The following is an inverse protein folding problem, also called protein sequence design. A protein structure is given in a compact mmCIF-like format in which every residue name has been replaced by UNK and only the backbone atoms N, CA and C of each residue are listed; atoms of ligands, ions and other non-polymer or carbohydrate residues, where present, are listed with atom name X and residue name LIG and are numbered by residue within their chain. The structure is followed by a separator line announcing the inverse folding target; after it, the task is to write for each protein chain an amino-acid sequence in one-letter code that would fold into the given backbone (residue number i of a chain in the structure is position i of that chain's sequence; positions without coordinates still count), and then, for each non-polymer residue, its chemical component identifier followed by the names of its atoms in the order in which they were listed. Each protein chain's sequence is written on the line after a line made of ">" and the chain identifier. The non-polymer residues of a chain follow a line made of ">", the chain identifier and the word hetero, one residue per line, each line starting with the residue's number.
data_IF_780186803245
#
_entry.id   IF_780186803245
#
_cell.length_a   1.000
_cell.length_b   1.000
_cell.length_c   1.000
_cell.angle_alpha   90.00
_cell.angle_beta   90.00
_cell.angle_gamma   90.00
#
_symmetry.space_group_name_H-M   'P 1'
#
loop_
_entity.id
_entity.type
_entity.pdbx_description
1 polymer ?
#
# COMPACT_ATOMS: atom_id res chain seq x y z
N UNK A 1 6.80 -26.91 5.95
CA UNK A 1 6.04 -28.15 5.92
C UNK A 1 4.94 -27.68 4.76
N UNK A 2 4.71 -28.69 4.20
CA UNK A 2 3.71 -28.12 3.15
C UNK A 2 2.59 -29.05 3.62
N UNK A 3 1.13 -28.80 3.76
CA UNK A 3 0.21 -29.55 4.33
C UNK A 3 -0.65 -30.32 2.99
N UNK A 4 -1.22 -30.89 3.23
CA UNK A 4 -2.21 -31.48 2.03
C UNK A 4 -3.67 -31.42 2.46
N UNK A 5 -4.49 -30.17 1.90
CA UNK A 5 -5.69 -29.65 2.13
C UNK A 5 -6.98 -30.18 1.70
N UNK A 6 -8.17 -31.12 1.99
CA UNK A 6 -9.07 -31.50 0.72
C UNK A 6 -10.02 -30.48 1.19
N UNK A 7 -10.56 -29.72 -0.14
CA UNK A 7 -12.04 -29.13 -0.22
C UNK A 7 -12.66 -29.40 -1.43
N UNK A 8 -13.58 -29.24 -1.03
CA UNK A 8 -15.06 -28.90 -2.14
C UNK A 8 -15.59 -28.28 -2.68
N UNK A 9 -15.81 -28.18 -4.09
CA UNK A 9 -15.99 -26.86 -4.62
C UNK A 9 -16.93 -26.79 -5.61
N UNK A 10 -18.40 -26.50 -5.52
CA UNK A 10 -19.52 -27.19 -6.92
C UNK A 10 -19.71 -28.41 -6.80
N UNK A 11 -19.51 -29.15 -5.30
CA UNK A 11 -19.68 -30.43 -5.64
C UNK A 11 -18.99 -31.62 -6.35
N UNK A 12 -17.32 -30.64 -7.05
CA UNK A 12 -16.01 -31.30 -7.19
C UNK A 12 -15.15 -31.45 -6.03
N UNK A 13 -14.53 -32.48 -5.75
CA UNK A 13 -13.43 -32.49 -4.42
C UNK A 13 -12.22 -32.79 -4.93
N UNK A 14 -11.08 -31.58 -4.37
CA UNK A 14 -9.62 -30.77 -4.70
C UNK A 14 -8.67 -31.13 -3.55
N UNK A 15 -7.49 -31.70 -3.91
CA UNK A 15 -6.56 -31.86 -3.01
C UNK A 15 -5.42 -30.86 -3.35
N UNK A 16 -5.28 -29.87 -2.48
CA UNK A 16 -4.21 -28.95 -2.45
C UNK A 16 -3.12 -29.36 -1.54
N UNK A 17 -2.06 -29.11 -2.12
CA UNK A 17 -0.97 -29.00 -1.24
C UNK A 17 -0.04 -27.38 -1.27
N UNK A 18 -0.29 -26.95 -0.18
CA UNK A 18 0.02 -25.63 0.26
C UNK A 18 0.62 -25.60 2.00
N UNK A 19 1.59 -24.82 1.71
CA UNK A 19 2.06 -24.12 3.20
C UNK A 19 1.12 -23.73 4.01
N UNK A 20 -0.17 -23.10 3.47
CA UNK A 20 -0.96 -22.38 4.24
C UNK A 20 -1.75 -22.81 5.47
N UNK A 21 -2.02 -22.79 6.37
CA UNK A 21 -3.16 -23.37 7.58
C UNK A 21 -4.85 -23.75 6.60
N UNK A 22 -5.04 -24.87 6.81
CA UNK A 22 -6.65 -25.63 6.40
C UNK A 22 -7.42 -24.62 6.42
N UNK A 23 -7.63 -23.76 7.79
CA UNK A 23 -9.13 -23.46 7.68
C UNK A 23 -9.01 -21.68 6.99
N UNK A 24 -7.63 -21.10 6.47
CA UNK A 24 -7.29 -20.18 5.49
C UNK A 24 -7.62 -20.70 3.95
N UNK A 25 -7.24 -22.24 3.81
CA UNK A 25 -7.79 -22.70 2.26
C UNK A 25 -9.21 -22.93 2.56
N UNK A 26 -9.53 -23.29 3.29
CA UNK A 26 -10.84 -23.15 3.30
C UNK A 26 -12.25 -22.04 3.15
N UNK A 27 -11.93 -21.50 3.89
CA UNK A 27 -12.03 -19.72 3.55
C UNK A 27 -11.81 -19.29 2.57
N UNK A 28 -10.71 -19.95 1.61
CA UNK A 28 -10.72 -19.69 0.01
C UNK A 28 -11.64 -20.66 -0.83
N UNK A 29 -11.90 -21.50 -0.50
CA UNK A 29 -12.83 -22.62 -1.22
C UNK A 29 -14.22 -22.24 -0.82
N UNK A 30 -14.60 -21.85 0.29
CA UNK A 30 -15.99 -21.12 0.53
C UNK A 30 -16.13 -19.63 -0.34
N UNK A 31 -15.39 -18.48 -0.74
CA UNK A 31 -15.26 -17.29 -1.15
C UNK A 31 -15.43 -18.22 -2.31
N UNK A 32 -14.53 -18.76 -3.38
CA UNK A 32 -15.02 -18.92 -4.41
C UNK A 32 -16.45 -20.00 -4.75
N UNK A 33 -16.43 -20.81 -3.90
CA UNK A 33 -18.08 -20.93 -3.98
C UNK A 33 -19.56 -20.05 -3.93
N UNK A 34 -19.25 -19.26 -3.00
CA UNK A 34 -20.06 -18.08 -3.16
C UNK A 34 -20.13 -17.25 -4.35
N UNK A 35 -18.86 -16.55 -4.61
CA UNK A 35 -18.51 -16.08 -6.07
C UNK A 35 -18.88 -16.68 -7.33
N UNK A 36 -18.68 -18.30 -7.30
CA UNK A 36 -19.51 -18.93 -8.47
C UNK A 36 -20.85 -19.03 -8.61
N UNK A 37 -21.84 -19.51 -7.09
CA UNK A 37 -22.70 -19.48 -7.30
C UNK A 37 -23.45 -18.07 -7.48
N UNK A 38 -23.65 -16.92 -7.27
CA UNK A 38 -23.53 -15.61 -7.15
C UNK A 38 -23.91 -15.11 -8.94
N UNK A 39 -22.78 -15.41 -9.88
CA UNK A 39 -22.54 -15.33 -10.75
C UNK A 39 -23.74 -16.31 -11.84
N UNK A 40 -24.22 -17.71 -10.92
CA UNK A 40 -24.89 -18.87 -11.21
C UNK A 40 -26.18 -18.36 -11.52
N UNK A 41 -26.37 -17.58 -10.40
CA UNK A 41 -28.22 -17.40 -9.81
C UNK A 41 -28.65 -15.88 -10.18
N UNK A 42 -27.39 -14.80 -10.72
CA UNK A 42 -27.27 -14.39 -11.72
C UNK A 42 -27.70 -14.22 -13.22
N UNK A 43 -27.14 -15.49 -13.80
CA UNK A 43 -27.49 -15.86 -15.15
C UNK A 43 -27.92 -17.00 -14.83
N UNK A 44 -29.06 -17.49 -14.88
CA UNK A 44 -29.11 -18.75 -14.66
C UNK A 44 -29.01 -19.39 -16.21
N UNK A 45 -28.47 -19.19 -17.18
CA UNK A 45 -27.92 -19.58 -18.31
C UNK A 45 -26.61 -20.64 -18.17
N UNK A 46 -25.55 -19.73 -16.84
CA UNK A 46 -24.38 -19.42 -16.79
C UNK A 46 -23.94 -21.22 -16.45
N UNK A 47 -23.35 -22.30 -17.27
CA UNK A 47 -22.90 -23.26 -16.44
C UNK A 47 -22.08 -22.81 -15.26
N UNK A 48 -21.61 -23.63 -14.01
CA UNK A 48 -20.83 -23.65 -12.94
C UNK A 48 -19.23 -23.40 -13.29
N UNK A 49 -19.05 -24.26 -14.58
CA UNK A 49 -17.64 -23.83 -15.34
C UNK A 49 -17.57 -22.43 -15.72
N UNK A 50 -18.54 -21.81 -16.80
CA UNK A 50 -18.44 -20.97 -16.87
C UNK A 50 -18.33 -19.90 -16.53
N UNK A 51 -19.06 -19.63 -15.08
CA UNK A 51 -19.11 -19.25 -13.49
C UNK A 51 -17.86 -19.09 -13.28
N UNK A 52 -17.26 -19.96 -13.00
CA UNK A 52 -16.01 -20.13 -12.42
C UNK A 52 -14.61 -19.40 -13.35
N UNK A 53 -14.91 -19.88 -14.58
CA UNK A 53 -13.81 -18.63 -15.61
C UNK A 53 -14.20 -17.15 -15.38
N UNK A 54 -15.44 -16.51 -15.28
CA UNK A 54 -15.83 -15.59 -15.49
C UNK A 54 -15.44 -15.12 -13.40
N UNK A 55 -15.22 -15.36 -12.63
CA UNK A 55 -14.77 -15.28 -11.43
C UNK A 55 -13.31 -15.29 -12.05
N UNK A 56 -12.40 -16.49 -12.17
CA UNK A 56 -11.16 -16.05 -12.79
C UNK A 56 -10.38 -15.31 -13.65
N UNK A 57 -11.13 -14.85 -14.33
CA UNK A 57 -11.32 -13.24 -14.92
C UNK A 57 -11.39 -12.24 -14.27
N UNK A 58 -12.55 -12.03 -13.27
CA UNK A 58 -12.26 -11.16 -12.23
C UNK A 58 -11.17 -11.31 -11.35
N UNK A 59 -10.98 -12.25 -10.67
CA UNK A 59 -9.95 -12.25 -9.66
C UNK A 59 -8.94 -12.00 -10.54
N UNK A 60 -8.21 -12.02 -11.43
CA UNK A 60 -6.93 -12.01 -12.37
C UNK A 60 -6.99 -10.06 -12.81
N UNK A 61 -8.10 -9.86 -13.22
CA UNK A 61 -8.23 -8.11 -13.57
C UNK A 61 -8.13 -7.49 -11.63
N UNK A 62 -8.58 -8.39 -11.18
CA UNK A 62 -8.71 -7.13 -9.15
C UNK A 62 -7.30 -6.95 -8.73
N UNK A 63 -6.51 -8.44 -9.22
CA UNK A 63 -5.01 -8.93 -8.67
C UNK A 63 -4.34 -7.49 -9.41
N UNK A 64 -4.47 -7.41 -10.80
CA UNK A 64 -3.48 -6.60 -11.32
C UNK A 64 -3.95 -4.97 -11.05
N UNK A 65 -5.23 -4.86 -10.74
CA UNK A 65 -5.88 -3.41 -9.97
C UNK A 65 -4.82 -3.32 -8.59
N UNK A 66 -5.03 -4.48 -7.44
CA UNK A 66 -4.23 -4.20 -6.47
C UNK A 66 -2.68 -3.76 -6.45
N UNK A 67 -1.96 -4.97 -7.42
CA UNK A 67 -0.65 -4.98 -8.15
C UNK A 67 -0.21 -3.17 -8.43
N UNK A 68 -0.96 -2.45 -9.17
CA UNK A 68 -0.96 -0.99 -9.84
C UNK A 68 -1.13 -0.06 -8.66
N UNK A 69 -2.04 -0.37 -8.00
CA UNK A 69 -2.08 0.21 -6.38
C UNK A 69 -0.79 0.52 -5.90
N UNK A 70 -0.46 -1.12 -5.78
CA UNK A 70 0.59 -1.56 -4.44
C UNK A 70 2.06 0.19 -4.96
N UNK A 71 2.30 -0.35 -6.51
CA UNK A 71 3.15 0.02 -7.46
C UNK A 71 3.00 1.83 -7.31
N UNK A 72 1.85 2.52 -7.01
CA UNK A 72 1.66 3.30 -6.78
C UNK A 72 1.93 4.15 -5.43
N UNK A 73 1.29 3.28 -4.56
CA UNK A 73 1.78 3.28 -3.08
C UNK A 73 3.53 3.60 -2.63
N UNK A 74 4.33 2.44 -3.28
CA UNK A 74 5.77 2.45 -3.62
C UNK A 74 6.12 3.88 -4.13
N UNK A 75 5.70 4.21 -5.09
CA UNK A 75 6.07 5.97 -5.52
C UNK A 75 5.96 7.21 -4.76
N UNK A 76 4.26 6.92 -4.44
CA UNK A 76 4.49 7.91 -3.00
C UNK A 76 4.72 7.58 -1.87
N UNK A 77 5.67 6.71 -1.07
CA UNK A 77 6.53 6.63 -0.52
C UNK A 77 7.44 7.22 -0.56
N UNK A 78 8.29 6.68 -1.73
CA UNK A 78 9.41 7.46 -2.10
C UNK A 78 9.06 9.24 -2.48
N UNK A 79 8.24 9.48 -2.55
CA UNK A 79 7.92 10.82 -2.95
C UNK A 79 8.13 11.78 -1.33
N UNK A 80 7.01 10.73 -0.45
CA UNK A 80 7.22 11.73 0.64
C UNK A 80 8.81 11.40 1.90
N UNK A 81 9.55 10.38 1.06
CA UNK A 81 10.97 10.76 1.75
C UNK A 81 11.92 11.49 1.08
N UNK A 82 11.58 11.47 -0.11
CA UNK A 82 12.10 12.89 -1.02
C UNK A 82 11.94 14.24 -0.10
N UNK A 83 10.83 14.67 0.30
CA UNK A 83 10.24 15.48 0.21
C UNK A 83 10.59 16.25 1.92
N UNK A 84 10.21 14.94 2.32
CA UNK A 84 11.45 14.77 4.20
C UNK A 84 12.35 15.75 3.88
N UNK A 85 13.33 15.21 2.87
CA UNK A 85 14.89 15.15 3.18
C UNK A 85 14.64 16.30 2.49
N UNK A 86 14.12 17.04 1.88
CA UNK A 86 14.23 18.18 1.00
C UNK A 86 14.01 19.50 2.18
N UNK A 87 12.89 19.55 3.29
CA UNK A 87 12.34 20.22 3.46
C UNK A 87 13.25 20.10 4.99
N UNK A 88 14.05 19.36 5.81
CA UNK A 88 14.99 18.99 6.16
C UNK A 88 16.13 20.02 6.26
N UNK A 89 16.37 20.01 4.95
CA UNK A 89 18.06 20.53 4.34
C UNK A 89 17.60 22.12 4.04
N UNK A 90 15.98 22.68 3.77
CA UNK A 90 15.69 24.11 3.71
C UNK A 90 15.63 24.69 5.06
N UNK A 91 14.82 23.61 6.21
CA UNK A 91 15.23 23.87 7.33
C UNK A 91 16.63 24.14 8.24
N UNK A 92 17.26 23.28 7.81
CA UNK A 92 18.65 23.94 8.54
C UNK A 92 19.32 24.84 7.63
N UNK A 93 19.22 24.93 6.74
CA UNK A 93 19.98 26.44 6.13
C UNK A 93 19.06 27.79 6.16
N UNK A 94 17.50 27.52 6.50
CA UNK A 94 16.99 28.87 7.46
C UNK A 94 17.57 28.83 8.76
N UNK A 95 17.67 28.11 9.91
CA UNK A 95 18.46 27.84 10.82
C UNK A 95 20.03 28.36 10.83
N UNK A 96 20.11 28.26 9.99
CA UNK A 96 21.75 28.79 9.93
C UNK A 96 21.75 30.26 9.27
N UNK A 97 20.74 30.93 8.51
CA UNK A 97 20.59 31.96 7.92
C UNK A 97 20.11 32.82 9.26
N UNK A 98 19.01 32.31 10.23
CA UNK A 98 18.75 33.32 11.31
C UNK A 98 19.75 33.47 12.29
N UNK A 99 20.91 32.27 12.48
CA UNK A 99 21.77 32.13 13.34
C UNK A 99 22.60 33.50 12.84
N UNK A 100 23.11 33.52 11.57
CA UNK A 100 24.06 34.63 11.22
C UNK A 100 23.32 35.97 11.41
N UNK A 101 22.23 35.87 11.11
CA UNK A 101 21.41 37.57 11.11
C UNK A 101 21.48 37.80 12.73
N UNK A 102 21.29 36.65 13.53
CA UNK A 102 21.20 37.30 15.11
C UNK A 102 22.77 37.65 15.49
N UNK A 103 23.44 37.21 15.16
CA UNK A 103 25.12 37.33 15.21
C UNK A 103 25.41 39.15 14.75
N UNK A 104 24.97 39.25 13.12
CA UNK A 104 24.85 40.32 13.10
C UNK A 104 23.88 41.86 13.43
N UNK A 105 23.18 40.78 13.75
CA UNK A 105 22.53 42.01 15.00
C UNK A 105 23.32 42.28 16.10
N UNK A 106 23.56 41.57 16.83
CA UNK A 106 24.05 41.80 18.28
C UNK A 106 25.60 42.97 17.92
N UNK A 107 26.11 42.75 16.68
CA UNK A 107 27.49 43.26 16.54
C UNK A 107 26.90 44.64 16.48
N UNK A 108 25.91 44.97 15.14
CA UNK A 108 25.63 45.88 15.00
C UNK A 108 24.80 46.92 16.27
N UNK A 109 24.43 46.49 17.01
CA UNK A 109 23.87 46.66 18.29
C UNK A 109 24.94 47.00 19.39
N UNK A 110 26.04 46.47 19.35
CA UNK A 110 27.12 47.18 19.93
C UNK A 110 27.96 48.39 19.75
N UNK A 111 28.66 48.68 17.94
CA UNK A 111 28.71 49.58 17.27
C UNK A 111 28.00 50.72 17.69
N UNK A 112 26.23 50.53 17.52
CA UNK A 112 25.38 51.27 18.07
C UNK A 112 25.69 52.38 19.56
N UNK A 113 25.60 51.10 20.51
CA UNK A 113 25.75 51.67 21.97
C UNK A 113 27.31 52.39 21.88
N UNK A 114 28.07 52.16 21.23
CA UNK A 114 29.73 52.50 21.47
C UNK A 114 29.43 53.58 20.50
N UNK A 115 28.79 54.39 19.79
CA UNK A 115 29.15 55.19 18.96
C UNK A 115 28.04 56.45 19.99
N UNK A 116 26.73 56.21 20.18
CA UNK A 116 25.68 56.67 21.62
C UNK A 116 26.39 57.56 22.55
N UNK A 117 27.60 56.06 22.97
CA UNK A 117 28.35 57.08 24.30
C UNK A 117 29.73 57.64 24.13
N UNK A 118 29.81 58.25 22.72
CA UNK A 118 30.85 59.57 22.34
C UNK A 118 30.35 60.23 22.31
#
# INVERSE_FOLDING_TARGET
>A
MSNKVKVVICGKDFTLQTAESSNYVFGLARTLESRITEITDANSSASPFTAAIMVGLATLDDLNKANAKLDSIRDQSKEYVDEAGKTRLERDAAMQQVEALKSRIAELERELREKDAK
#
